data_IF_455917585312
#
_entry.id   IF_455917585312
#
_cell.length_a   1.000
_cell.length_b   1.000
_cell.length_c   1.000
_cell.angle_alpha   90.00
_cell.angle_beta   90.00
_cell.angle_gamma   90.00
#
_symmetry.space_group_name_H-M   'P 1'
#
loop_
_entity.id
_entity.type
_entity.pdbx_description
1 polymer ?
#
# COMPACT_ATOMS: atom_id res chain seq x y z
N UNK A 1 15.05 12.47 -14.01
CA UNK A 1 14.34 11.59 -14.35
C UNK A 1 13.08 10.92 -13.83
N UNK A 2 12.73 10.14 -15.05
CA UNK A 2 11.40 9.92 -14.91
C UNK A 2 10.79 9.06 -13.70
N UNK A 3 9.92 9.67 -12.78
CA UNK A 3 9.38 8.80 -11.66
C UNK A 3 8.59 7.85 -12.15
N UNK A 4 8.21 6.28 -11.51
CA UNK A 4 7.59 5.98 -11.99
C UNK A 4 7.12 4.81 -10.69
N UNK A 5 5.62 4.55 -10.60
CA UNK A 5 4.64 4.12 -9.56
C UNK A 5 3.88 2.90 -10.48
N UNK A 6 4.25 1.46 -9.67
CA UNK A 6 3.78 0.26 -9.43
C UNK A 6 3.01 -0.47 -8.55
N UNK A 7 1.63 -0.84 -9.13
CA UNK A 7 1.31 -1.23 -7.81
C UNK A 7 1.04 -2.99 -7.79
N UNK A 8 1.55 -2.94 -6.41
CA UNK A 8 1.72 -4.37 -6.26
C UNK A 8 0.59 -5.13 -5.65
N UNK A 9 0.20 -6.37 -6.64
CA UNK A 9 -1.05 -7.01 -5.90
C UNK A 9 -0.33 -8.44 -5.00
N UNK A 10 -0.67 -7.76 -3.44
CA UNK A 10 -0.09 -8.36 -2.16
C UNK A 10 -0.29 -9.53 -1.95
N UNK A 11 -1.50 -10.38 -2.87
CA UNK A 11 -1.74 -11.96 -2.89
C UNK A 11 -0.68 -12.71 -2.94
N UNK A 12 -0.16 -13.75 -1.93
CA UNK A 12 0.71 -14.86 -2.17
C UNK A 12 2.21 -14.50 -2.74
N UNK A 13 2.14 -12.94 -2.21
CA UNK A 13 4.04 -12.55 -2.17
C UNK A 13 4.68 -13.10 -2.82
N UNK A 14 5.13 -14.05 -3.43
CA UNK A 14 6.06 -14.77 -4.24
C UNK A 14 6.91 -13.88 -5.01
N UNK A 15 7.70 -14.00 -5.13
CA UNK A 15 9.15 -12.72 -6.07
C UNK A 15 8.63 -10.99 -5.61
N UNK A 16 7.55 -10.87 -4.68
CA UNK A 16 7.41 -9.35 -4.71
C UNK A 16 8.38 -8.81 -3.99
N UNK A 17 8.78 -9.22 -2.79
CA UNK A 17 10.00 -8.43 -2.06
C UNK A 17 11.26 -8.70 -2.69
N UNK A 18 11.43 -9.43 -3.31
CA UNK A 18 12.65 -10.06 -4.33
C UNK A 18 12.97 -8.58 -5.11
N UNK A 19 11.47 -8.24 -6.37
CA UNK A 19 11.54 -7.41 -7.36
C UNK A 19 11.59 -6.00 -6.65
N UNK A 20 11.48 -5.58 -5.19
CA UNK A 20 11.55 -4.54 -4.53
C UNK A 20 12.79 -4.34 -4.15
N UNK A 21 13.34 -5.40 -3.52
CA UNK A 21 15.04 -5.47 -3.07
C UNK A 21 15.87 -5.00 -4.42
N UNK A 22 15.03 -6.00 -5.68
CA UNK A 22 16.36 -5.60 -6.95
C UNK A 22 16.50 -4.21 -6.97
N UNK A 23 15.07 -3.82 -7.63
CA UNK A 23 15.00 -2.29 -7.95
C UNK A 23 15.78 -1.32 -6.64
N UNK A 24 15.10 -1.60 -5.46
CA UNK A 24 16.11 -0.79 -4.51
C UNK A 24 17.67 -0.72 -4.44
N UNK A 25 18.21 -1.69 -5.46
CA UNK A 25 20.16 -1.41 -5.19
C UNK A 25 20.19 -0.47 -6.50
N UNK A 26 19.26 -0.55 -7.44
CA UNK A 26 19.57 0.34 -8.47
C UNK A 26 19.03 2.05 -8.21
N UNK A 27 17.86 1.84 -8.09
CA UNK A 27 16.83 3.42 -7.41
C UNK A 27 16.45 3.91 -5.86
N UNK A 28 16.27 4.37 -5.62
CA UNK A 28 15.42 5.27 -4.56
C UNK A 28 13.99 4.50 -4.82
N UNK A 29 13.73 3.71 -3.72
CA UNK A 29 12.48 3.17 -3.78
C UNK A 29 11.95 3.60 -2.76
N UNK A 30 10.48 3.80 -2.70
CA UNK A 30 9.43 4.37 -1.60
C UNK A 30 8.45 2.79 -1.92
N UNK A 31 8.31 2.11 -0.78
CA UNK A 31 7.22 0.97 -0.70
C UNK A 31 6.32 1.36 0.28
N UNK A 32 5.32 1.86 0.06
CA UNK A 32 3.66 1.59 1.14
C UNK A 32 2.70 0.90 0.55
N UNK A 33 2.03 0.55 1.56
CA UNK A 33 1.10 -0.37 1.83
C UNK A 33 -0.35 -0.20 2.36
N UNK A 34 -1.51 -0.38 1.49
CA UNK A 34 -2.43 -0.13 1.73
C UNK A 34 -3.00 -0.62 3.39
N UNK A 35 -2.50 -1.38 3.73
CA UNK A 35 -2.96 -1.88 5.29
C UNK A 35 -2.20 -1.11 6.25
N UNK A 36 -1.48 -0.44 6.11
CA UNK A 36 -0.15 0.46 7.44
C UNK A 36 -0.97 1.28 8.20
N UNK A 37 -2.08 2.24 7.47
CA UNK A 37 -2.78 2.65 8.67
C UNK A 37 -3.94 1.96 9.47
N UNK A 38 -4.30 1.16 8.98
CA UNK A 38 -5.12 -0.16 9.55
C UNK A 38 -4.35 -1.08 10.65
N UNK A 39 -3.14 -1.64 10.20
CA UNK A 39 -2.33 -2.26 11.28
C UNK A 39 -1.76 -0.99 12.25
N UNK A 40 -1.27 0.28 11.89
CA UNK A 40 -0.92 1.00 13.24
C UNK A 40 -2.30 1.48 14.45
N UNK A 41 -3.33 1.42 13.53
CA UNK A 41 -4.14 1.43 14.78
C UNK A 41 -4.83 0.02 15.29
N UNK A 42 -5.04 -0.94 14.79
CA UNK A 42 -5.06 -1.99 15.51
C UNK A 42 -3.72 -2.29 16.33
N UNK A 43 -2.33 -2.03 16.46
CA UNK A 43 -0.94 -1.70 17.56
C UNK A 43 -1.75 -0.92 18.37
N UNK A 44 -1.99 0.72 18.35
CA UNK A 44 -2.69 1.37 19.50
C UNK A 44 -3.60 0.27 19.85
N UNK A 45 -4.17 -0.48 19.49
CA UNK A 45 -5.25 -0.90 20.34
C UNK A 45 -4.76 -2.17 21.68
N UNK A 46 -3.90 -2.42 20.95
CA UNK A 46 -3.49 -3.66 21.98
C UNK A 46 -2.83 -5.04 21.08
N UNK A 47 -2.97 -4.68 19.32
CA UNK A 47 -2.09 -5.72 18.72
C UNK A 47 -1.01 -6.41 18.67
N UNK A 48 -0.46 -7.45 19.07
CA UNK A 48 1.28 -7.53 19.25
C UNK A 48 1.94 -7.92 18.17
N UNK A 49 1.28 -8.09 16.85
CA UNK A 49 1.59 -8.29 15.60
C UNK A 49 1.59 -9.76 15.05
N UNK A 50 0.89 -10.71 16.22
CA UNK A 50 1.04 -12.07 15.58
C UNK A 50 -0.46 -11.95 14.23
N UNK A 51 0.05 -12.87 13.77
CA UNK A 51 -1.00 -13.27 12.39
C UNK A 51 -2.22 -14.57 13.09
N UNK A 52 -2.67 -14.02 14.21
CA UNK A 52 -4.26 -14.62 14.07
C UNK A 52 -5.01 -14.94 13.89
N UNK A 53 -6.03 -15.88 13.57
CA UNK A 53 -7.27 -16.23 13.12
C UNK A 53 -8.00 -14.63 13.42
N UNK A 54 -8.22 -14.45 14.77
CA UNK A 54 -8.97 -13.17 15.26
C UNK A 54 -8.28 -11.71 14.97
N UNK A 55 -6.84 -12.20 15.07
CA UNK A 55 -6.15 -10.67 14.52
C UNK A 55 -6.46 -10.59 12.82
N UNK A 56 -6.48 -11.45 12.23
CA UNK A 56 -6.72 -11.21 11.20
C UNK A 56 -8.35 -10.54 10.59
N UNK A 57 -9.18 -11.14 11.67
CA UNK A 57 -10.47 -10.67 11.78
C UNK A 57 -10.98 -9.52 12.29
N UNK A 58 -9.91 -9.20 12.74
CA UNK A 58 -9.85 -7.50 13.40
C UNK A 58 -9.31 -6.24 12.57
N UNK A 59 -8.09 -7.01 11.28
CA UNK A 59 -7.62 -6.00 10.56
C UNK A 59 -8.70 -6.01 9.30
N UNK A 60 -9.55 -6.96 9.08
CA UNK A 60 -10.40 -7.20 7.91
C UNK A 60 -11.84 -6.15 8.60
N UNK A 61 -12.01 -6.36 9.47
CA UNK A 61 -13.17 -5.43 10.60
C UNK A 61 -12.62 -3.95 10.10
N UNK A 62 -11.41 -3.50 10.90
CA UNK A 62 -10.85 -2.17 10.54
C UNK A 62 -11.06 -1.71 9.42
N UNK A 63 -10.41 -2.12 8.39
CA UNK A 63 -10.13 -2.11 7.10
C UNK A 63 -11.59 -1.44 6.21
N UNK A 64 -12.52 -2.53 6.78
CA UNK A 64 -13.85 -2.74 6.27
C UNK A 64 -14.44 -0.59 6.98
N UNK A 65 -14.55 -0.60 8.44
CA UNK A 65 -15.38 0.66 8.78
C UNK A 65 -14.32 1.44 8.49
N UNK A 66 -13.18 1.76 7.98
CA UNK A 66 -12.37 2.89 7.85
C UNK A 66 -13.03 3.06 6.29
N UNK A 67 -12.45 2.13 5.56
CA UNK A 67 -13.01 2.26 4.74
C UNK A 67 -14.12 3.01 4.07
N UNK A 68 -15.63 2.42 4.96
CA UNK A 68 -16.53 3.38 4.79
C UNK A 68 -16.88 4.81 5.41
N UNK A 69 -15.78 5.20 6.37
CA UNK A 69 -16.27 5.86 7.12
C UNK A 69 -15.18 7.01 6.54
N UNK A 70 -14.04 7.03 6.01
CA UNK A 70 -13.17 7.92 5.26
C UNK A 70 -12.15 7.76 3.96
N UNK A 71 -12.38 6.57 3.59
CA UNK A 71 -11.99 5.58 2.74
C UNK A 71 -10.74 5.96 3.14
N UNK A 72 -9.84 5.15 4.68
CA UNK A 72 -8.42 5.51 4.80
C UNK A 72 -7.52 4.98 3.85
N UNK A 73 -7.51 3.58 3.74
CA UNK A 73 -7.04 2.84 3.16
C UNK A 73 -6.13 3.29 1.26
N UNK A 74 -7.39 4.18 0.55
CA UNK A 74 -7.37 4.53 -0.80
C UNK A 74 -6.61 5.81 -0.39
N UNK A 75 -7.03 6.83 0.53
CA UNK A 75 -6.66 7.93 0.76
C UNK A 75 -5.68 8.21 0.95
N UNK A 76 -4.75 7.08 1.91
CA UNK A 76 -3.45 6.96 2.37
C UNK A 76 -2.48 6.59 1.32
N UNK A 77 -2.80 5.83 0.36
CA UNK A 77 -2.03 5.60 -0.86
C UNK A 77 -1.97 6.67 -1.62
N UNK A 78 -3.25 7.63 -1.85
CA UNK A 78 -3.32 8.71 -2.27
C UNK A 78 -2.34 9.93 -1.77
N UNK A 79 -2.05 10.05 -0.75
CA UNK A 79 -0.99 10.89 0.00
C UNK A 79 0.19 10.74 -0.33
N UNK A 80 0.46 9.21 -0.04
CA UNK A 80 1.77 8.95 -0.22
C UNK A 80 2.31 9.26 -1.64
N UNK A 81 1.42 9.07 -2.41
CA UNK A 81 1.66 9.26 -3.69
C UNK A 81 2.35 10.73 -4.31
N UNK A 82 1.08 11.46 -3.52
CA UNK A 82 1.80 13.18 -3.90
C UNK A 82 2.94 13.23 -2.64
N UNK A 83 3.00 13.06 -1.66
CA UNK A 83 4.62 12.75 -0.83
C UNK A 83 5.81 12.29 -2.54
N UNK A 84 5.38 11.46 -2.50
CA UNK A 84 6.70 10.80 -3.49
C UNK A 84 7.15 11.47 -4.87
N UNK A 85 5.53 12.00 -5.19
CA UNK A 85 6.13 13.29 -6.51
C UNK A 85 6.81 14.35 -5.95
N UNK A 86 6.38 14.63 -4.64
CA UNK A 86 7.05 16.35 -3.92
C UNK A 86 8.71 15.78 -3.43
N UNK A 87 9.18 14.21 -3.60
CA UNK A 87 10.36 13.67 -2.93
C UNK A 87 11.26 13.29 -4.22
N UNK A 88 12.58 13.16 -3.52
CA UNK A 88 13.45 12.60 -4.61
C UNK A 88 13.55 11.18 -4.94
N UNK A 89 12.65 10.20 -4.41
CA UNK A 89 12.34 9.06 -4.51
C UNK A 89 12.04 8.84 -6.24
N UNK A 90 12.56 7.76 -6.82
CA UNK A 90 12.53 7.45 -8.25
C UNK A 90 11.18 6.07 -8.39
N UNK A 91 10.88 5.51 -7.59
CA UNK A 91 9.90 4.14 -8.01
C UNK A 91 9.13 4.36 -6.62
N UNK A 92 7.57 4.24 -6.41
CA UNK A 92 6.70 3.88 -5.78
C UNK A 92 6.24 2.75 -5.64
N UNK A 93 6.33 2.02 -4.83
CA UNK A 93 5.64 0.47 -5.07
C UNK A 93 4.49 0.47 -4.37
N UNK A 94 3.22 0.45 -4.59
CA UNK A 94 1.72 0.49 -3.99
C UNK A 94 1.20 -1.18 -3.48
N UNK A 95 1.50 -1.46 -2.26
CA UNK A 95 1.28 -3.04 -2.39
C UNK A 95 -0.81 -2.70 -2.02
N UNK A 96 -0.75 -3.34 -2.29
CA UNK A 96 -2.76 -3.31 -2.47
C UNK A 96 -3.14 -4.71 -2.72
N UNK A 97 -4.16 -4.87 -2.30
CA UNK A 97 -5.04 -6.61 -2.17
C UNK A 97 -5.91 -6.67 -2.82
N UNK A 98 -6.74 -5.56 -3.18
CA UNK A 98 -8.58 -5.83 -3.49
C UNK A 98 -8.32 -5.37 -4.54
N UNK A 99 -8.74 -5.87 -5.69
CA UNK A 99 -8.88 -5.53 -6.92
C UNK A 99 -9.41 -4.22 -7.16
N UNK A 100 -10.85 -3.55 -6.37
CA UNK A 100 -11.52 -2.70 -6.35
C UNK A 100 -10.73 -1.81 -6.32
N UNK A 101 -10.03 -1.72 -5.15
CA UNK A 101 -8.93 -0.58 -4.54
C UNK A 101 -8.15 -0.25 -5.89
N UNK A 102 -7.29 -1.63 -6.12
CA UNK A 102 -6.40 -1.59 -7.61
C UNK A 102 -7.02 -0.26 -8.43
N UNK A 103 -8.07 -1.00 -8.92
CA UNK A 103 -8.47 0.14 -10.24
C UNK A 103 -8.69 1.28 -9.76
N UNK A 104 -9.52 1.62 -8.58
CA UNK A 104 -9.82 3.22 -8.02
C UNK A 104 -7.79 3.75 -7.99
N UNK A 105 -7.26 3.45 -7.57
CA UNK A 105 -5.61 3.79 -7.74
C UNK A 105 -5.28 3.85 -8.99
N UNK A 106 -5.24 3.08 -9.92
CA UNK A 106 -4.62 3.20 -11.46
C UNK A 106 -6.03 4.19 -11.85
N UNK A 107 -7.13 4.70 -11.62
CA UNK A 107 -7.81 5.46 -12.02
C UNK A 107 -7.32 7.28 -11.57
N UNK A 108 -6.80 7.42 -10.09
CA UNK A 108 -6.84 8.52 -9.42
C UNK A 108 -5.45 9.06 -9.84
N UNK A 109 -4.00 8.02 -10.26
CA UNK A 109 -3.10 8.23 -10.45
C UNK A 109 -3.03 7.96 -12.18
N UNK A 110 -3.44 7.91 -12.91
CA UNK A 110 -3.28 7.93 -14.26
C UNK A 110 -2.60 7.09 -15.11
N UNK A 111 -1.98 7.90 -16.25
CA UNK A 111 -0.96 6.80 -16.70
C UNK A 111 0.39 6.55 -16.54
N UNK A 112 0.63 7.47 -14.99
CA UNK A 112 1.98 6.82 -14.43
C UNK A 112 1.77 5.49 -13.90
N UNK A 113 0.92 5.26 -13.65
CA UNK A 113 0.68 3.59 -12.89
C UNK A 113 0.56 2.84 -13.44
N UNK A 114 1.50 1.68 -13.18
CA UNK A 114 1.47 0.25 -13.66
C UNK A 114 1.18 -0.58 -12.64
N UNK A 115 0.24 -1.75 -13.31
CA UNK A 115 0.35 -3.10 -12.37
C UNK A 115 1.41 -3.85 -12.44
#
# INVERSE_FOLDING_TARGET
MRKQVFIINGQGGVGKDTICNCAAQYFRVRNVSSITPIVEIARFAGWDGQKTLAARRLLSQLKQAFTEFNDLSFTYCLKAYHDFLNSDDEILFLHVREPEEIERLKTAIGSDCRT
#
